data_IF_327673888596
#
_entry.id   IF_327673888596
#
_cell.length_a   1.000
_cell.length_b   1.000
_cell.length_c   1.000
_cell.angle_alpha   90.00
_cell.angle_beta   90.00
_cell.angle_gamma   90.00
#
_symmetry.space_group_name_H-M   'P 1'
#
loop_
_entity.id
_entity.type
_entity.pdbx_description
1 polymer ?
#
# COMPACT_ATOMS: atom_id res chain seq x y z
N UNK A 1 5.21 31.74 -8.87
CA UNK A 1 4.81 30.40 -9.08
C UNK A 1 6.03 29.82 -8.60
N UNK A 2 5.76 28.26 -7.95
CA UNK A 2 6.97 27.60 -7.82
C UNK A 2 7.42 26.74 -8.48
N UNK A 3 8.15 27.05 -9.42
CA UNK A 3 9.14 25.63 -9.92
C UNK A 3 9.38 24.82 -9.22
N UNK A 4 8.99 23.69 -9.31
CA UNK A 4 8.89 22.12 -8.83
C UNK A 4 10.09 21.49 -9.54
N UNK A 5 11.43 21.41 -9.09
CA UNK A 5 12.27 20.75 -9.61
C UNK A 5 11.93 18.90 -9.50
N UNK A 6 11.91 18.54 -10.69
CA UNK A 6 11.63 17.29 -10.75
C UNK A 6 13.09 15.94 -10.70
N UNK A 7 13.23 15.52 -10.11
CA UNK A 7 14.51 14.50 -9.95
C UNK A 7 14.06 13.06 -10.56
N UNK A 8 14.51 12.30 -11.21
CA UNK A 8 14.27 11.13 -11.61
C UNK A 8 15.86 10.37 -11.53
N UNK A 9 15.10 9.11 -10.77
CA UNK A 9 16.43 8.10 -10.36
C UNK A 9 16.17 7.17 -11.52
N UNK A 10 17.66 7.20 -12.12
CA UNK A 10 17.77 5.51 -12.94
C UNK A 10 18.43 4.50 -12.35
N UNK A 11 17.46 3.57 -11.58
CA UNK A 11 17.86 2.49 -10.97
C UNK A 11 18.35 1.28 -11.45
N UNK A 12 19.05 0.46 -10.90
CA UNK A 12 19.97 -0.89 -11.83
C UNK A 12 19.12 -1.93 -11.56
N UNK A 13 19.33 -2.98 -12.06
CA UNK A 13 17.98 -4.00 -12.57
C UNK A 13 17.83 -4.50 -11.17
N UNK A 14 18.90 -4.74 -10.00
CA UNK A 14 18.55 -5.20 -8.50
C UNK A 14 17.62 -4.05 -7.87
N UNK A 15 17.72 -2.78 -8.30
CA UNK A 15 17.12 -1.77 -7.51
C UNK A 15 15.29 -1.95 -7.91
N UNK A 16 15.34 -2.05 -9.23
CA UNK A 16 14.26 -2.42 -9.64
C UNK A 16 13.42 -2.57 -9.25
N UNK A 17 13.81 -4.28 -9.00
CA UNK A 17 13.07 -5.76 -8.69
C UNK A 17 12.96 -5.58 -6.87
N UNK A 18 13.71 -4.58 -6.18
CA UNK A 18 13.48 -4.50 -5.05
C UNK A 18 12.40 -3.06 -4.92
N UNK A 19 12.31 -2.02 -5.58
CA UNK A 19 10.78 -1.19 -5.86
C UNK A 19 9.47 -1.89 -5.99
N UNK A 20 10.06 -2.91 -7.03
CA UNK A 20 8.65 -3.74 -7.83
C UNK A 20 8.28 -4.80 -5.98
N UNK A 21 8.71 -4.79 -5.61
CA UNK A 21 8.62 -6.15 -3.71
C UNK A 21 8.26 -4.65 -3.09
N UNK A 22 8.71 -3.83 -2.90
CA UNK A 22 8.41 -2.90 -2.02
C UNK A 22 7.14 -2.06 -2.33
N UNK A 23 6.46 -1.67 -3.37
CA UNK A 23 5.55 -1.60 -4.03
C UNK A 23 4.34 -2.55 -3.74
N UNK A 24 4.60 -4.03 -4.08
CA UNK A 24 4.08 -5.06 -3.98
C UNK A 24 3.37 -4.98 -2.49
N UNK A 25 4.31 -4.97 -1.96
CA UNK A 25 4.46 -5.24 0.05
C UNK A 25 3.17 -4.26 0.20
N UNK A 26 3.47 -2.72 -0.14
CA UNK A 26 2.48 -1.87 0.24
C UNK A 26 1.42 -1.88 -0.31
N UNK A 27 1.20 -2.05 -1.47
CA UNK A 27 -0.20 -2.74 -2.02
C UNK A 27 -0.99 -4.24 -1.44
N UNK A 28 0.05 -4.71 -1.04
CA UNK A 28 -0.69 -6.15 -0.23
C UNK A 28 -0.64 -5.75 1.22
N UNK A 29 -0.56 -5.22 1.75
CA UNK A 29 -0.71 -4.55 3.35
C UNK A 29 -1.79 -3.22 3.14
N UNK A 30 -2.22 -2.61 2.47
CA UNK A 30 -2.76 -1.42 1.93
C UNK A 30 -4.42 -3.06 1.75
N UNK A 31 -4.39 -3.76 1.52
CA UNK A 31 -5.39 -4.31 1.02
C UNK A 31 -6.00 -5.00 2.20
N UNK A 32 -4.99 -5.63 3.06
CA UNK A 32 -5.32 -6.49 4.27
C UNK A 32 -5.50 -5.76 5.32
N UNK A 33 -4.91 -4.46 5.13
CA UNK A 33 -5.60 -3.42 5.89
C UNK A 33 -7.07 -3.15 5.87
N UNK A 34 -7.46 -2.65 4.79
CA UNK A 34 -8.68 -2.39 4.23
C UNK A 34 -9.94 -3.31 4.68
N UNK A 35 -9.49 -4.65 4.35
CA UNK A 35 -10.14 -5.77 4.52
C UNK A 35 -10.71 -5.87 6.14
N UNK A 36 -9.54 -5.66 7.06
CA UNK A 36 -10.03 -5.71 8.31
C UNK A 36 -10.64 -4.48 8.71
N UNK A 37 -10.28 -3.33 7.95
CA UNK A 37 -11.65 -2.15 8.35
C UNK A 37 -12.75 -2.50 8.12
N UNK A 38 -12.73 -2.92 7.41
CA UNK A 38 -14.52 -3.53 6.34
C UNK A 38 -14.98 -4.44 7.47
N UNK A 39 -14.10 -5.83 7.69
CA UNK A 39 -14.60 -6.85 9.11
C UNK A 39 -14.74 -5.90 10.32
N UNK A 40 -14.18 -5.08 10.81
CA UNK A 40 -14.40 -4.41 11.84
C UNK A 40 -15.73 -3.47 11.82
N UNK A 41 -15.53 -2.78 11.05
CA UNK A 41 -16.62 -2.06 10.73
C UNK A 41 -18.42 -3.11 10.70
N UNK A 42 -18.38 -3.95 9.96
CA UNK A 42 -19.48 -4.58 9.55
C UNK A 42 -19.87 -5.80 10.92
N UNK A 43 -18.40 -5.71 11.74
CA UNK A 43 -19.25 -5.73 13.25
C UNK A 43 -19.57 -4.94 14.37
N UNK A 44 -19.74 -3.83 13.98
CA UNK A 44 -19.91 -2.60 14.56
C UNK A 44 -19.07 -1.77 14.81
N UNK A 45 -18.03 -1.84 15.12
CA UNK A 45 -16.89 -2.19 15.44
C UNK A 45 -16.46 -0.42 14.97
N UNK A 46 -15.16 0.84 16.05
CA UNK A 46 -14.88 1.90 15.37
C UNK A 46 -13.33 1.67 14.72
N UNK A 47 -12.76 1.04 13.52
CA UNK A 47 -11.75 0.72 13.31
C UNK A 47 -10.85 1.96 13.24
N UNK A 48 -9.51 1.31 13.83
CA UNK A 48 -8.30 2.57 13.74
C UNK A 48 -7.28 2.36 12.99
N UNK A 49 -6.77 2.86 12.37
CA UNK A 49 -5.47 2.34 11.46
C UNK A 49 -3.90 2.09 12.38
N UNK A 50 -3.64 3.04 13.55
CA UNK A 50 -2.96 2.59 14.60
C UNK A 50 -3.19 1.30 15.16
N UNK A 51 -4.56 0.64 15.75
CA UNK A 51 -4.93 -0.22 15.88
C UNK A 51 -4.61 -1.52 15.02
N UNK A 52 -5.00 -1.40 13.69
CA UNK A 52 -4.71 -2.35 12.60
C UNK A 52 -2.71 -2.12 12.21
N UNK A 53 -3.01 -1.71 13.02
CA UNK A 53 -0.73 -1.35 12.33
C UNK A 53 -0.13 -2.72 13.42
N UNK A 54 -1.29 -2.20 15.15
CA UNK A 54 -0.53 -2.97 15.99
C UNK A 54 -0.86 -4.75 16.21
N UNK A 55 -1.82 -5.02 15.64
CA UNK A 55 -2.39 -6.31 15.30
C UNK A 55 -1.28 -6.83 13.91
N UNK A 56 -1.35 -6.23 12.80
CA UNK A 56 -0.25 -6.47 11.92
C UNK A 56 1.03 -6.73 12.22
N UNK A 57 1.37 -6.26 12.95
CA UNK A 57 2.68 -5.99 13.59
C UNK A 57 2.52 -7.63 14.50
N UNK A 58 1.60 -8.31 15.20
CA UNK A 58 1.62 -9.29 15.74
C UNK A 58 1.99 -10.58 14.82
N UNK A 59 1.15 -10.34 13.55
CA UNK A 59 0.94 -11.30 12.76
C UNK A 59 2.13 -11.36 11.80
N UNK A 60 3.06 -10.33 11.52
CA UNK A 60 3.93 -10.30 10.13
C UNK A 60 4.76 -11.09 10.04
N UNK A 61 5.19 -11.99 11.16
CA UNK A 61 6.44 -12.85 10.45
C UNK A 61 5.85 -14.31 11.33
N UNK A 62 4.62 -14.58 11.25
CA UNK A 62 4.07 -15.82 11.86
C UNK A 62 2.52 -16.24 10.86
N UNK A 63 2.03 -15.58 10.67
CA UNK A 63 0.70 -16.08 9.81
C UNK A 63 1.33 -16.22 8.36
N UNK A 64 0.84 -17.49 8.11
CA UNK A 64 1.29 -17.56 6.60
C UNK A 64 0.73 -17.22 5.05
N UNK A 65 0.06 -16.24 5.41
CA UNK A 65 -0.26 -15.15 4.38
C UNK A 65 0.92 -13.79 4.67
N UNK A 66 1.90 -14.20 5.23
CA UNK A 66 3.28 -13.31 5.06
C UNK A 66 4.13 -13.70 5.41
N UNK A 67 4.20 -15.36 4.75
CA UNK A 67 5.60 -16.31 4.38
C UNK A 67 5.71 -16.95 3.35
N UNK A 68 7.00 -16.57 2.86
CA UNK A 68 7.14 -17.19 1.48
C UNK A 68 6.81 -18.89 1.02
N UNK A 69 7.81 -19.31 0.20
CA UNK A 69 7.33 -20.97 -0.01
C UNK A 69 8.52 -21.72 1.24
N UNK A 70 9.34 -21.33 1.70
CA UNK A 70 9.94 -21.97 2.78
C UNK A 70 9.89 -21.41 4.10
N UNK A 71 8.61 -20.90 4.15
CA UNK A 71 8.36 -20.91 5.52
C UNK A 71 8.68 -19.04 5.85
N UNK A 72 9.78 -18.70 5.32
CA UNK A 72 10.49 -17.41 6.09
C UNK A 72 9.68 -16.56 5.94
N UNK A 73 9.59 -14.86 6.25
CA UNK A 73 9.00 -13.73 5.89
C UNK A 73 9.56 -12.74 5.16
N UNK A 74 8.96 -12.72 4.08
CA UNK A 74 9.46 -12.27 2.69
C UNK A 74 9.99 -10.25 3.40
N UNK A 75 9.11 -10.17 4.38
CA UNK A 75 9.00 -8.67 4.57
C UNK A 75 10.34 -8.46 5.30
N UNK A 76 11.46 -9.22 6.00
CA UNK A 76 12.65 -8.94 6.05
C UNK A 76 13.72 -8.15 5.16
N UNK A 77 13.42 -8.78 4.08
CA UNK A 77 14.06 -8.45 3.00
C UNK A 77 13.52 -6.84 2.45
N UNK A 78 12.82 -6.50 2.82
CA UNK A 78 11.81 -4.84 2.16
C UNK A 78 11.95 -3.87 3.26
N UNK A 79 12.25 -2.92 2.78
CA UNK A 79 12.70 -1.78 3.94
C UNK A 79 10.83 -1.11 4.65
N UNK A 80 11.16 -0.87 6.26
CA UNK A 80 10.10 -1.02 7.49
C UNK A 80 9.04 0.16 6.48
N UNK A 81 9.52 0.78 5.88
CA UNK A 81 8.33 1.70 5.86
C UNK A 81 7.86 1.35 4.77
N UNK A 82 7.57 0.51 3.64
CA UNK A 82 6.85 -0.77 2.54
C UNK A 82 5.68 -1.19 3.36
N UNK A 83 5.70 -1.54 4.83
CA UNK A 83 4.97 -2.38 5.33
C UNK A 83 4.38 -1.02 6.31
N UNK A 84 5.41 -0.39 6.69
CA UNK A 84 4.37 0.56 7.33
C UNK A 84 3.42 1.63 7.08
N UNK A 85 3.92 2.43 5.92
CA UNK A 85 3.38 3.33 5.47
C UNK A 85 1.33 2.97 5.02
N UNK A 86 1.43 1.84 4.78
CA UNK A 86 -0.11 1.98 4.37
C UNK A 86 -1.24 2.31 5.31
N UNK A 87 -0.74 1.86 6.69
CA UNK A 87 -1.48 2.28 7.50
C UNK A 87 -1.75 3.82 7.39
N UNK A 88 -0.75 4.65 7.55
CA UNK A 88 -1.05 5.98 7.88
C UNK A 88 -1.79 6.50 6.43
N UNK A 89 -1.53 6.19 4.97
CA UNK A 89 -2.17 6.52 4.62
C UNK A 89 -3.71 6.11 3.92
N UNK A 90 -3.72 4.56 4.94
CA UNK A 90 -5.53 4.21 4.93
C UNK A 90 -6.30 5.28 5.75
N UNK A 91 -5.69 5.49 7.17
CA UNK A 91 -6.04 6.85 7.86
C UNK A 91 -6.70 8.19 7.48
N UNK A 92 -5.37 8.90 6.59
CA UNK A 92 -5.92 9.84 5.45
C UNK A 92 -6.66 9.48 4.58
N UNK A 93 -7.08 8.05 4.27
CA UNK A 93 -8.04 7.79 3.05
C UNK A 93 -9.48 8.10 3.39
N UNK A 94 -9.60 7.79 5.09
CA UNK A 94 -10.93 7.83 5.71
C UNK A 94 -10.78 8.98 6.23
N UNK A 95 -10.24 9.65 6.71
CA UNK A 95 -10.12 10.99 6.90
C UNK A 95 -11.15 11.69 5.81
N UNK A 96 -10.17 11.85 4.67
CA UNK A 96 -10.92 12.33 3.70
C UNK A 96 -12.17 12.41 3.70
N UNK A 97 -12.44 10.65 3.76
CA UNK A 97 -13.82 10.54 3.34
C UNK A 97 -15.02 10.99 4.19
N UNK A 98 -15.05 11.22 5.30
CA UNK A 98 -15.52 11.16 6.25
C UNK A 98 -15.82 12.86 5.83
N UNK A 99 -14.85 13.94 6.25
CA UNK A 99 -14.55 15.34 5.79
C UNK A 99 -15.29 15.78 4.53
N UNK A 100 -15.34 14.68 3.87
CA UNK A 100 -16.03 14.97 2.52
C UNK A 100 -17.51 14.99 2.37
N UNK A 101 -17.95 13.79 3.18
CA UNK A 101 -19.14 13.28 3.52
C UNK A 101 -19.85 14.33 4.60
N UNK A 102 -18.71 15.08 5.65
CA UNK A 102 -19.72 15.71 6.41
C UNK A 102 -19.37 17.76 6.02
N UNK A 103 -18.90 17.60 4.28
CA UNK A 103 -19.12 18.86 3.32
C UNK A 103 -20.10 18.79 2.64
N UNK A 104 -21.61 17.65 2.54
CA UNK A 104 -21.98 17.57 1.25
C UNK A 104 -21.46 17.13 -0.18
N UNK A 105 -19.73 16.83 -0.20
CA UNK A 105 -19.25 16.62 -1.29
C UNK A 105 -19.43 15.52 -1.61
N UNK A 106 -18.85 15.31 -2.72
CA UNK A 106 -19.32 13.77 -3.39
C UNK A 106 -17.68 12.80 -2.77
N UNK A 107 -18.21 11.89 -1.91
CA UNK A 107 -16.87 11.14 -1.23
C UNK A 107 -16.96 9.69 -1.15
N UNK A 108 -15.53 9.16 -1.83
CA UNK A 108 -15.55 7.84 -2.50
C UNK A 108 -14.54 7.51 -1.25
N UNK A 109 -15.28 6.07 -0.65
CA UNK A 109 -14.70 5.20 0.36
C UNK A 109 -13.48 4.68 -0.64
N UNK A 110 -12.16 4.30 0.44
CA UNK A 110 -11.33 3.85 0.05
C UNK A 110 -11.19 2.60 -0.60
N UNK A 111 -10.67 1.83 -1.47
CA UNK A 111 -10.96 0.91 -2.28
C UNK A 111 -9.76 0.19 -2.15
N UNK A 112 -9.65 -1.34 -2.74
CA UNK A 112 -9.08 -2.24 -2.93
C UNK A 112 -7.44 -1.95 -4.05
N UNK A 113 -6.26 -1.78 -3.91
CA UNK A 113 -5.09 -1.45 -5.05
C UNK A 113 -5.24 -2.55 -6.18
N UNK A 114 -4.96 -2.54 -7.19
CA UNK A 114 -4.71 -3.95 -8.47
C UNK A 114 -3.02 -2.96 -9.09
N UNK A 115 -2.30 -3.64 -8.99
CA UNK A 115 -1.16 -3.73 -9.94
C UNK A 115 -1.69 -2.97 -11.33
N UNK A 116 -0.70 -2.12 -11.60
CA UNK A 116 -0.84 -1.11 -13.21
C UNK A 116 -2.10 -0.10 -12.84
N UNK A 117 -2.75 -0.22 -11.86
CA UNK A 117 -3.90 0.86 -11.60
C UNK A 117 -3.90 1.94 -10.10
N UNK A 118 -2.53 1.61 -9.39
CA UNK A 118 -2.86 2.55 -8.19
C UNK A 118 -1.01 3.25 -8.39
N UNK A 119 -1.25 4.62 -7.91
CA UNK A 119 -0.44 5.91 -8.38
C UNK A 119 0.63 5.36 -7.69
N UNK A 120 0.82 4.50 -6.74
CA UNK A 120 2.33 3.06 -5.93
C UNK A 120 2.76 2.33 -6.44
N UNK A 121 2.52 2.14 -7.84
CA UNK A 121 2.81 1.37 -8.74
C UNK A 121 4.69 1.66 -9.01
N UNK A 122 5.90 0.84 -8.66
CA UNK A 122 7.02 1.39 -8.92
C UNK A 122 7.67 2.03 -10.42
N UNK A 123 6.59 1.72 -11.27
CA UNK A 123 6.13 1.89 -12.52
C UNK A 123 6.14 3.01 -13.07
N UNK A 124 5.58 4.05 -12.10
CA UNK A 124 5.02 5.40 -12.65
C UNK A 124 6.43 6.42 -12.20
N UNK A 125 7.73 5.06 -12.47
CA UNK A 125 8.49 6.14 -13.17
C UNK A 125 8.69 6.54 -14.73
N UNK A 126 7.97 7.02 -15.08
CA UNK A 126 7.25 7.18 -16.87
C UNK A 126 8.12 6.33 -17.42
N UNK A 127 7.88 5.22 -17.78
CA UNK A 127 8.23 4.57 -19.18
C UNK A 127 6.83 4.71 -20.42
N UNK A 128 7.57 6.16 -20.31
CA UNK A 128 6.81 6.54 -22.12
C UNK A 128 7.32 5.98 -22.88
N UNK A 129 6.99 4.70 -23.54
CA UNK A 129 6.89 4.27 -24.68
C UNK A 129 8.32 3.01 -24.69
N UNK A 130 7.41 2.10 -24.39
CA UNK A 130 8.05 0.28 -24.78
C UNK A 130 7.18 -0.69 -24.12
N UNK A 131 6.26 -0.94 -25.03
CA UNK A 131 5.67 -2.23 -24.54
C UNK A 131 6.78 -3.53 -24.49
N UNK A 132 6.67 -3.98 -23.80
CA UNK A 132 6.99 -5.90 -23.58
C UNK A 132 5.73 -6.41 -22.81
N UNK A 133 5.38 -7.04 -23.88
CA UNK A 133 4.66 -8.31 -23.88
C UNK A 133 5.92 -9.47 -22.78
N UNK A 134 5.53 -10.20 -21.78
CA UNK A 134 5.51 -10.96 -21.75
C UNK A 134 4.78 -12.15 -20.27
N UNK A 135 4.04 -13.00 -20.96
CA UNK A 135 3.39 -14.27 -20.43
C UNK A 135 2.92 -13.90 -18.55
#
# INVERSE_FOLDING_TARGET
MLLAHRIRIDPTLEQRDYFARAAGTARRVWNWALAEWQRQSAAGGKPNAMALKKQFNRIKYSAPAWLDENGQPWLRTVHRDAHAQPFANLARAWTRYFEQRRAGRPAYPPVFKKKGRCRDNAVQLRLNGIFILSL
#
